data_IF_762905524108
#
_entry.id   IF_762905524108
#
_cell.length_a   1.000
_cell.length_b   1.000
_cell.length_c   1.000
_cell.angle_alpha   90.00
_cell.angle_beta   90.00
_cell.angle_gamma   90.00
#
_symmetry.space_group_name_H-M   'P 1'
#
loop_
_entity.id
_entity.type
_entity.pdbx_description
1 polymer ?
#
# COMPACT_ATOMS: atom_id res chain seq x y z
N UNK A 1 -6.10 -12.29 -21.27
CA UNK A 1 -6.17 -10.31 -21.41
C UNK A 1 -5.32 -10.22 -22.85
N UNK A 2 -5.63 -9.41 -23.76
CA UNK A 2 -5.11 -8.37 -24.64
C UNK A 2 -3.54 -7.93 -24.43
N UNK A 3 -2.40 -8.13 -24.66
CA UNK A 3 -1.43 -7.57 -24.44
C UNK A 3 -1.36 -6.27 -24.66
N UNK A 4 -1.80 -5.43 -23.03
CA UNK A 4 -2.19 -4.02 -22.70
C UNK A 4 0.07 -3.79 -22.09
N UNK A 5 0.52 -2.99 -23.14
CA UNK A 5 1.84 -2.38 -22.84
C UNK A 5 1.22 -0.32 -21.90
N UNK A 6 2.07 -0.10 -20.95
CA UNK A 6 1.51 1.19 -20.30
C UNK A 6 3.10 1.14 -20.51
N UNK A 7 3.30 3.09 -20.75
CA UNK A 7 4.59 3.39 -21.11
C UNK A 7 4.41 4.62 -20.33
N UNK A 8 3.00 5.70 -19.55
CA UNK A 8 2.91 6.33 -18.69
C UNK A 8 2.41 6.29 -17.53
N UNK A 9 2.67 7.47 -16.82
CA UNK A 9 1.91 7.11 -15.32
C UNK A 9 0.44 7.30 -16.21
N UNK A 10 0.20 8.28 -16.31
CA UNK A 10 -1.58 8.95 -16.92
C UNK A 10 -1.58 7.12 -17.48
N UNK A 11 -1.61 6.53 -18.28
CA UNK A 11 -2.04 5.22 -18.46
C UNK A 11 -2.66 4.58 -17.69
N UNK A 12 -1.39 4.41 -17.11
CA UNK A 12 -1.37 3.14 -15.10
C UNK A 12 -2.14 4.06 -14.50
N UNK A 13 -2.71 5.43 -14.02
CA UNK A 13 -3.65 5.55 -14.15
C UNK A 13 -5.14 5.42 -14.16
N UNK A 14 -5.24 5.70 -15.44
CA UNK A 14 -5.77 4.80 -15.90
C UNK A 14 -6.51 3.58 -15.66
N UNK A 15 -5.54 2.75 -15.65
CA UNK A 15 -5.82 1.49 -15.09
C UNK A 15 -5.98 0.89 -14.26
N UNK A 16 -5.41 1.49 -13.27
CA UNK A 16 -6.05 1.63 -11.29
C UNK A 16 -7.22 2.26 -11.29
N UNK A 17 -7.97 3.17 -12.14
CA UNK A 17 -9.49 3.20 -12.05
C UNK A 17 -10.73 2.44 -12.94
N UNK A 18 -9.66 2.02 -14.06
CA UNK A 18 -10.14 0.48 -14.62
C UNK A 18 -10.35 -0.53 -13.71
N UNK A 19 -9.47 -1.07 -13.03
CA UNK A 19 -9.36 -2.19 -12.60
C UNK A 19 -9.71 -2.36 -11.07
N UNK A 20 -9.18 -1.14 -10.08
CA UNK A 20 -9.45 -0.84 -9.06
C UNK A 20 -8.08 -1.41 -7.90
N UNK A 21 -7.82 -2.41 -8.03
CA UNK A 21 -6.51 -3.22 -7.37
C UNK A 21 -5.28 -3.56 -8.86
N UNK A 22 -4.56 -3.50 -8.54
CA UNK A 22 -2.96 -3.63 -9.11
C UNK A 22 -1.68 -3.88 -7.96
N UNK A 23 -1.57 -5.32 -8.34
CA UNK A 23 -0.46 -5.52 -7.48
C UNK A 23 0.97 -5.18 -8.82
N UNK A 24 2.02 -4.75 -7.77
CA UNK A 24 2.95 -3.90 -8.71
C UNK A 24 4.26 -5.23 -9.27
N UNK A 25 3.62 -6.67 -8.95
CA UNK A 25 4.56 -8.08 -9.44
C UNK A 25 3.17 -8.97 -9.89
N UNK A 26 3.44 -10.25 -10.63
CA UNK A 26 1.88 -11.02 -10.46
C UNK A 26 1.60 -11.71 -9.38
N UNK A 27 0.51 -11.80 -9.12
CA UNK A 27 -0.44 -12.06 -7.65
C UNK A 27 -1.18 -12.57 -8.25
N UNK A 28 -2.61 -12.02 -8.82
CA UNK A 28 -3.99 -12.38 -9.35
C UNK A 28 -3.99 -13.33 -10.53
N UNK A 29 -4.05 -14.14 -11.09
CA UNK A 29 -4.59 -15.29 -12.08
C UNK A 29 -5.58 -14.22 -13.14
N UNK A 30 -4.75 -14.24 -14.27
CA UNK A 30 -5.57 -13.04 -15.31
C UNK A 30 -5.86 -12.01 -14.98
N UNK A 31 -5.10 -11.20 -14.21
CA UNK A 31 -5.05 -10.19 -13.79
C UNK A 31 -4.05 -9.29 -13.81
N UNK A 32 -3.95 -7.84 -14.36
CA UNK A 32 -3.02 -7.16 -14.90
C UNK A 32 -1.62 -7.07 -13.47
N UNK A 33 -0.43 -6.66 -13.48
CA UNK A 33 0.20 -6.35 -12.59
C UNK A 33 1.19 -5.46 -13.41
N UNK A 34 1.44 -4.21 -13.01
CA UNK A 34 2.45 -3.17 -13.16
C UNK A 34 3.69 -3.33 -13.89
N UNK A 35 4.01 -4.89 -13.35
CA UNK A 35 5.89 -5.59 -14.00
C UNK A 35 4.95 -6.06 -14.57
N UNK A 36 4.03 -7.02 -15.33
CA UNK A 36 3.18 -7.54 -16.67
C UNK A 36 3.25 -6.70 -18.24
N UNK A 37 2.56 -5.28 -17.29
CA UNK A 37 1.86 -4.90 -18.18
C UNK A 37 2.93 -3.02 -18.32
N UNK A 38 4.33 -3.18 -18.18
CA UNK A 38 5.16 -2.42 -18.73
C UNK A 38 7.18 -3.16 -19.13
N UNK A 39 6.70 -2.27 -19.87
CA UNK A 39 8.36 -3.02 -20.72
C UNK A 39 10.03 -2.78 -19.31
N UNK A 40 10.53 -3.83 -19.29
CA UNK A 40 11.52 -3.81 -18.28
C UNK A 40 12.47 -3.21 -18.39
N UNK A 41 12.73 -2.84 -19.65
CA UNK A 41 13.56 -1.56 -19.79
C UNK A 41 13.30 -0.51 -18.97
N UNK A 42 11.88 0.23 -18.88
CA UNK A 42 11.33 1.06 -18.68
C UNK A 42 11.98 1.52 -16.79
N UNK A 43 12.21 0.72 -16.12
CA UNK A 43 12.34 0.86 -14.74
C UNK A 43 13.58 0.92 -14.40
N UNK A 44 13.50 1.30 -13.10
CA UNK A 44 14.91 2.34 -12.32
C UNK A 44 15.58 2.81 -12.90
N UNK A 45 15.13 3.64 -14.53
CA UNK A 45 15.43 4.72 -15.11
C UNK A 45 15.76 6.06 -14.29
N UNK A 46 14.91 6.67 -13.04
CA UNK A 46 14.69 7.24 -12.88
C UNK A 46 13.98 8.58 -13.66
N UNK A 47 13.18 8.48 -14.71
CA UNK A 47 12.70 9.57 -15.36
C UNK A 47 10.96 9.49 -15.07
N UNK A 48 10.77 10.49 -15.46
CA UNK A 48 9.16 10.09 -15.44
C UNK A 48 8.41 8.95 -16.14
N UNK A 49 9.17 8.10 -17.18
CA UNK A 49 8.63 7.08 -17.40
C UNK A 49 8.77 5.68 -16.68
N UNK A 50 9.36 6.12 -15.17
CA UNK A 50 9.95 5.11 -14.64
C UNK A 50 8.57 4.51 -13.58
N UNK A 51 8.08 2.82 -13.96
CA UNK A 51 7.29 2.58 -13.28
C UNK A 51 8.17 2.33 -11.97
N UNK A 52 8.99 2.05 -11.14
CA UNK A 52 9.50 1.91 -10.24
C UNK A 52 9.33 3.48 -9.39
N UNK A 53 9.32 4.96 -10.06
CA UNK A 53 8.90 6.26 -9.54
C UNK A 53 7.33 6.12 -9.57
N UNK A 54 6.80 5.58 -10.23
CA UNK A 54 5.11 6.09 -10.16
C UNK A 54 4.69 5.45 -8.70
N UNK A 55 4.97 4.09 -8.25
CA UNK A 55 4.43 4.01 -7.32
C UNK A 55 4.46 4.76 -6.08
N UNK A 56 5.35 5.43 -5.97
CA UNK A 56 4.96 6.56 -4.96
C UNK A 56 4.38 7.71 -5.44
N UNK A 57 4.18 7.89 -6.64
CA UNK A 57 3.16 9.08 -6.90
C UNK A 57 1.97 8.98 -6.41
N UNK A 58 1.29 7.88 -6.84
CA UNK A 58 0.02 7.02 -6.66
C UNK A 58 -0.58 7.77 -4.87
N UNK A 59 0.33 7.16 -4.36
CA UNK A 59 -0.80 7.54 -3.16
C UNK A 59 -0.25 9.01 -2.42
N UNK A 60 0.95 9.79 -3.37
CA UNK A 60 1.03 11.45 -3.00
C UNK A 60 0.06 12.35 -4.28
N UNK A 61 -0.26 12.14 -5.04
CA UNK A 61 -1.52 12.52 -5.58
C UNK A 61 -3.08 11.86 -5.20
N UNK A 62 -3.17 10.71 -4.74
CA UNK A 62 -4.27 10.59 -3.89
C UNK A 62 -5.01 9.50 -4.78
N UNK A 63 -4.45 8.70 -6.16
CA UNK A 63 -5.04 8.55 -7.15
C UNK A 63 -5.15 6.79 -6.41
N UNK A 64 -4.00 6.25 -5.64
CA UNK A 64 -4.46 4.75 -4.57
C UNK A 64 -3.12 4.63 -3.42
N UNK A 65 -3.64 4.21 -3.03
CA UNK A 65 -2.89 3.23 -1.54
C UNK A 65 -2.21 2.82 -1.87
N UNK A 66 -1.01 2.58 -1.54
CA UNK A 66 0.54 1.88 -2.22
C UNK A 66 1.09 1.18 -0.18
N UNK A 67 1.46 -0.26 -0.44
CA UNK A 67 2.08 -1.15 0.25
C UNK A 67 1.82 -2.49 0.37
N UNK A 68 2.16 -2.66 1.57
CA UNK A 68 2.27 -4.23 1.18
C UNK A 68 0.35 -5.10 1.84
N UNK A 69 -0.40 -4.17 0.78
CA UNK A 69 -1.60 -4.44 1.46
C UNK A 69 -2.45 -5.84 1.19
N UNK A 70 -2.17 -6.53 0.30
CA UNK A 70 -2.77 -8.14 0.19
C UNK A 70 -1.43 -8.97 0.17
N UNK A 71 -1.66 -9.81 1.06
CA UNK A 71 -0.84 -11.03 1.35
C UNK A 71 0.20 -10.87 1.25
N UNK A 72 0.63 -9.87 2.30
CA UNK A 72 2.21 -9.34 2.17
C UNK A 72 2.96 -8.75 1.18
N UNK A 73 2.28 -8.60 -0.33
CA UNK A 73 2.54 -8.02 -1.33
C UNK A 73 2.09 -6.69 -1.27
N UNK A 74 3.21 -6.28 -2.56
CA UNK A 74 3.34 -4.71 -2.88
C UNK A 74 1.76 -4.31 -3.53
N UNK A 75 0.78 -3.68 -3.64
CA UNK A 75 -0.45 -3.67 -4.41
C UNK A 75 -0.82 -2.03 -4.10
N UNK A 76 -1.33 -1.62 -5.42
CA UNK A 76 -1.43 -0.62 -5.53
C UNK A 76 -3.49 -0.61 -5.20
N UNK A 77 -3.78 0.34 -4.73
CA UNK A 77 -5.54 -0.16 -4.47
C UNK A 77 -5.82 1.48 -4.33
N UNK A 78 -7.00 1.58 -5.56
CA UNK A 78 -7.64 2.81 -5.71
C UNK A 78 -8.09 3.18 -5.07
N UNK A 79 -8.04 4.67 -5.02
CA UNK A 79 -9.01 5.37 -3.75
C UNK A 79 -10.20 4.89 -3.25
N UNK A 80 -11.12 5.15 -4.82
CA UNK A 80 -12.39 4.40 -4.68
C UNK A 80 -12.75 3.23 -3.72
N UNK A 81 -11.92 2.67 -4.17
CA UNK A 81 -11.72 1.12 -3.10
C UNK A 81 -10.71 0.61 -2.05
N UNK A 82 -10.07 1.71 -1.58
CA UNK A 82 -9.42 1.52 -0.57
C UNK A 82 -10.25 1.29 0.83
N UNK A 83 -11.17 2.15 0.91
CA UNK A 83 -12.06 2.40 2.25
C UNK A 83 -12.71 0.65 2.26
N UNK A 84 -12.80 0.27 1.20
CA UNK A 84 -13.94 -1.00 1.31
C UNK A 84 -12.84 -1.87 1.61
N UNK A 85 -11.99 -2.23 1.16
CA UNK A 85 -10.57 -3.21 1.39
C UNK A 85 -10.53 -3.19 2.98
N UNK A 86 -10.02 -2.21 3.43
CA UNK A 86 -9.53 -1.33 4.96
C UNK A 86 -10.54 -1.86 5.71
N UNK A 87 -11.98 -1.85 5.54
CA UNK A 87 -12.81 -2.46 6.27
C UNK A 87 -13.25 -3.92 6.29
N UNK A 88 -12.78 -4.89 5.00
CA UNK A 88 -12.89 -6.21 5.14
C UNK A 88 -11.90 -6.97 5.21
N UNK A 89 -10.32 -5.96 5.30
CA UNK A 89 -9.15 -7.15 5.83
C UNK A 89 -8.10 -6.33 6.50
N UNK A 90 -8.57 -4.93 6.94
CA UNK A 90 -8.30 -4.38 7.96
C UNK A 90 -8.20 -4.90 9.28
N UNK A 91 -7.69 -4.23 10.45
CA UNK A 91 -8.40 -4.30 12.02
C UNK A 91 -9.08 -3.16 12.30
N UNK A 92 -10.54 -3.48 12.87
CA UNK A 92 -11.16 -2.04 13.18
C UNK A 92 -10.48 -1.88 14.89
N UNK A 93 -9.89 -3.01 15.41
CA UNK A 93 -9.09 -2.36 17.11
C UNK A 93 -7.92 -1.59 16.27
N UNK A 94 -8.13 -0.43 17.65
CA UNK A 94 -6.28 0.38 17.97
C UNK A 94 -5.34 -0.81 18.07
N UNK A 95 -4.32 0.11 17.14
CA UNK A 95 -2.76 -0.83 17.02
C UNK A 95 -2.24 -1.13 18.72
N UNK A 96 -2.80 0.07 19.81
CA UNK A 96 -2.28 0.04 20.89
C UNK A 96 -2.92 -0.79 21.79
N UNK A 97 -4.34 -1.20 21.30
CA UNK A 97 -5.21 -2.27 22.24
C UNK A 97 -5.31 -3.98 21.75
N UNK A 98 -4.71 -4.13 20.39
CA UNK A 98 -3.93 -5.21 20.12
C UNK A 98 -2.75 -6.06 20.53
N UNK A 99 -1.88 -4.71 20.89
CA UNK A 99 -0.60 -5.02 21.32
C UNK A 99 -0.56 -5.68 22.86
N UNK A 100 -1.92 -4.94 23.41
CA UNK A 100 -2.58 -5.23 24.91
C UNK A 100 -2.79 -6.83 25.03
N UNK A 101 -3.51 -7.31 24.01
CA UNK A 101 -3.94 -8.73 23.54
C UNK A 101 -2.70 -9.87 23.22
N UNK A 102 -1.62 -9.34 22.81
CA UNK A 102 -0.24 -10.01 22.38
C UNK A 102 -0.47 -10.17 20.68
N UNK A 103 -1.24 -9.29 20.18
CA UNK A 103 -1.82 -9.48 18.81
C UNK A 103 -0.71 -8.84 17.93
N UNK A 104 -0.22 -7.65 18.41
CA UNK A 104 0.90 -6.63 17.81
C UNK A 104 1.90 -7.04 18.30
N UNK A 105 3.20 -7.00 17.48
CA UNK A 105 4.46 -7.18 18.26
C UNK A 105 4.74 -5.96 19.13
N UNK A 106 6.13 -5.70 20.02
CA UNK A 106 6.64 -5.00 19.90
C UNK A 106 6.98 -4.10 19.42
N UNK A 107 8.01 -4.26 18.14
CA UNK A 107 8.47 -3.66 17.29
C UNK A 107 7.36 -2.35 16.32
N UNK A 108 6.37 -3.61 15.83
CA UNK A 108 5.38 -2.81 15.14
C UNK A 108 4.48 -1.65 15.45
N UNK A 109 4.25 -1.76 17.44
CA UNK A 109 3.77 -1.05 17.90
C UNK A 109 4.39 0.32 17.94
N UNK A 110 6.15 0.26 18.32
CA UNK A 110 6.97 1.15 18.62
C UNK A 110 6.94 2.19 17.24
N UNK A 111 7.03 1.51 15.91
CA UNK A 111 6.87 1.96 14.19
C UNK A 111 5.65 2.43 14.18
N UNK A 112 4.44 1.59 14.38
CA UNK A 112 3.19 2.58 14.32
C UNK A 112 2.69 4.14 15.08
N UNK A 113 3.61 4.09 16.43
CA UNK A 113 3.33 5.61 17.56
C UNK A 113 4.31 6.45 16.65
N UNK A 114 5.63 5.89 16.11
CA UNK A 114 6.67 7.21 15.56
C UNK A 114 5.93 7.44 14.27
N UNK A 115 5.10 6.90 13.42
CA UNK A 115 4.24 6.94 12.21
C UNK A 115 3.70 8.04 12.12
N UNK A 116 2.45 7.60 13.11
CA UNK A 116 1.37 8.57 13.89
C UNK A 116 2.10 9.88 14.14
N UNK A 117 2.77 9.82 15.36
CA UNK A 117 3.67 10.50 15.45
C UNK A 117 4.22 11.88 14.36
N UNK A 118 5.21 11.55 13.43
CA UNK A 118 5.38 12.31 12.25
C UNK A 118 5.00 11.60 11.22
N UNK A 119 3.38 11.73 10.39
CA UNK A 119 2.70 11.16 9.52
C UNK A 119 4.01 11.46 8.28
N UNK A 120 4.17 10.69 7.35
CA UNK A 120 5.40 10.95 6.35
C UNK A 120 6.29 10.70 6.22
N UNK A 121 6.92 9.96 7.22
CA UNK A 121 8.07 9.84 8.23
C UNK A 121 8.71 8.75 7.36
N UNK A 122 10.21 9.27 7.00
CA UNK A 122 10.80 8.36 5.64
C UNK A 122 11.81 7.44 6.15
N UNK A 123 11.86 6.14 5.79
CA UNK A 123 12.78 4.93 6.68
C UNK A 123 14.25 5.02 7.52
N UNK A 124 14.67 6.25 6.82
CA UNK A 124 16.10 6.15 7.72
C UNK A 124 15.58 6.81 9.06
N UNK A 125 15.37 7.66 8.90
CA UNK A 125 14.37 9.22 10.46
C UNK A 125 14.10 8.34 11.33
N UNK A 126 12.87 7.21 10.67
CA UNK A 126 11.68 6.44 10.80
C UNK A 126 12.74 4.95 12.16
N UNK A 127 13.56 4.19 11.55
CA UNK A 127 14.90 3.08 11.76
C UNK A 127 15.47 4.35 13.24
N UNK A 128 15.89 5.85 13.06
CA UNK A 128 16.54 6.17 13.75
C UNK A 128 15.93 6.94 15.33
N UNK A 129 14.58 7.27 15.00
CA UNK A 129 13.98 7.45 16.02
C UNK A 129 13.33 6.42 16.69
N UNK A 130 12.74 5.05 16.24
CA UNK A 130 13.02 4.08 16.83
C UNK A 130 13.84 2.96 17.37
N UNK A 131 14.95 3.87 17.34
CA UNK A 131 16.26 2.49 18.00
C UNK A 131 16.58 1.32 16.68
N UNK A 132 15.89 1.69 16.18
CA UNK A 132 15.98 0.67 14.55
C UNK A 132 17.01 0.58 13.73
N UNK A 133 17.83 1.65 13.62
CA UNK A 133 18.89 2.01 12.91
C UNK A 133 19.91 0.86 12.62
N UNK A 134 20.43 0.00 14.16
CA UNK A 134 21.71 -1.08 14.01
C UNK A 134 21.13 -1.95 12.73
N UNK A 135 22.54 -2.98 12.38
CA UNK A 135 22.25 -3.68 11.28
C UNK A 135 21.40 -5.58 11.72
N UNK A 136 21.29 -5.36 12.61
CA UNK A 136 20.94 -6.81 13.17
C UNK A 136 19.61 -6.51 13.06
N UNK A 137 19.23 -5.19 13.59
CA UNK A 137 17.51 -4.62 13.35
C UNK A 137 16.48 -4.46 12.54
N UNK A 138 17.37 -4.64 11.16
CA UNK A 138 17.15 -4.56 9.92
C UNK A 138 15.58 -5.61 9.80
N UNK A 139 16.00 -6.88 10.11
CA UNK A 139 14.55 -7.80 10.30
C UNK A 139 13.40 -7.35 11.03
N UNK A 140 13.44 -7.14 12.08
CA UNK A 140 12.97 -6.41 13.15
C UNK A 140 12.07 -5.71 13.00
N UNK A 141 13.09 -4.37 12.15
CA UNK A 141 11.96 -3.06 11.44
C UNK A 141 11.39 -3.83 10.29
N UNK A 142 11.66 -4.58 9.48
CA UNK A 142 10.90 -4.88 8.00
C UNK A 142 9.57 -6.39 8.50
N UNK A 143 9.26 -6.80 9.72
CA UNK A 143 8.66 -7.22 9.83
C UNK A 143 7.70 -6.91 10.67
N UNK A 144 7.72 -5.27 11.27
CA UNK A 144 7.11 -4.46 12.02
C UNK A 144 6.48 -4.13 11.05
N UNK A 145 7.05 -3.25 10.02
CA UNK A 145 6.63 -2.31 8.83
C UNK A 145 5.45 -3.38 8.22
N UNK A 146 5.75 -4.83 7.61
CA UNK A 146 4.67 -5.78 6.78
C UNK A 146 4.13 -5.68 8.23
N UNK A 147 3.87 -6.26 9.14
CA UNK A 147 2.58 -6.22 10.12
C UNK A 147 1.62 -5.66 10.21
N UNK A 148 1.90 -4.18 10.36
CA UNK A 148 1.27 -3.15 10.19
C UNK A 148 0.87 -2.68 8.61
N UNK A 149 1.53 -3.15 7.76
CA UNK A 149 0.78 -2.87 6.51
C UNK A 149 -0.10 -4.04 5.84
N UNK A 150 -0.20 -5.23 6.40
CA UNK A 150 -0.86 -6.15 6.31
C UNK A 150 -2.53 -6.34 6.94
N UNK A 151 -2.30 -5.41 8.08
CA UNK A 151 -3.66 -5.08 8.88
C UNK A 151 -3.93 -3.63 8.54
N UNK A 152 -2.99 -2.99 7.36
CA UNK A 152 -3.89 -1.99 6.84
C UNK A 152 -4.00 -0.40 7.85
N UNK A 153 -2.86 -0.69 8.58
CA UNK A 153 -2.75 0.19 10.19
C UNK A 153 -2.14 1.42 8.81
N UNK A 154 -0.90 1.34 8.54
CA UNK A 154 -0.33 1.91 7.59
C UNK A 154 0.22 1.43 6.31
N UNK A 155 0.46 2.94 5.80
CA UNK A 155 0.82 2.79 3.77
C UNK A 155 1.80 3.53 3.60
N UNK A 156 2.30 3.52 2.49
CA UNK A 156 3.34 3.95 2.25
C UNK A 156 3.21 4.90 0.95
N UNK A 157 3.35 6.20 1.58
CA UNK A 157 2.78 7.68 1.35
C UNK A 157 3.43 8.66 0.36
N UNK A 158 5.03 7.91 -0.02
CA UNK A 158 5.65 8.23 -0.97
C UNK A 158 6.80 7.94 -1.23
N UNK A 159 7.62 9.41 -1.21
CA UNK A 159 9.38 9.43 -1.41
C UNK A 159 9.61 10.79 -0.89
N UNK A 160 10.23 11.31 0.43
CA UNK A 160 10.39 12.37 0.50
C UNK A 160 12.06 12.03 0.62
N UNK A 161 12.76 12.74 0.42
CA UNK A 161 14.39 13.35 0.47
C UNK A 161 14.76 13.15 2.38
N UNK A 162 15.68 12.41 2.39
CA UNK A 162 16.41 12.79 3.80
C UNK A 162 16.75 13.52 4.60
N UNK A 163 15.84 14.19 5.09
CA UNK A 163 16.18 15.43 6.38
C UNK A 163 17.67 15.41 7.15
N UNK A 164 17.69 13.63 7.41
CA UNK A 164 18.79 13.58 8.23
C UNK A 164 20.22 14.33 7.60
N UNK A 165 20.43 15.71 8.18
CA UNK A 165 21.48 16.10 7.45
C UNK A 165 23.30 15.34 8.20
N UNK A 166 23.33 14.15 8.13
CA UNK A 166 24.45 13.68 7.99
C UNK A 166 25.12 13.14 7.09
N UNK A 167 24.73 13.48 5.76
CA UNK A 167 25.76 13.01 5.05
C UNK A 167 25.47 13.69 3.27
N UNK A 168 25.84 14.45 2.91
CA UNK A 168 25.29 15.87 1.60
C UNK A 168 25.40 14.87 0.59
N UNK A 169 26.06 13.37 0.16
CA UNK A 169 25.59 12.47 -0.92
C UNK A 169 25.05 11.66 -0.99
N UNK A 170 24.21 11.31 0.37
CA UNK A 170 22.94 10.51 0.28
C UNK A 170 21.44 11.23 0.27
N UNK A 171 21.50 11.99 -1.46
CA UNK A 171 20.02 12.25 -2.17
C UNK A 171 19.32 10.90 -2.63
N UNK A 172 19.73 9.62 -0.98
CA UNK A 172 18.58 8.60 -2.06
C UNK A 172 17.26 8.80 -1.73
N UNK A 173 16.04 8.89 -2.37
CA UNK A 173 14.81 9.02 -2.11
C UNK A 173 14.65 7.39 -1.77
N UNK A 174 14.16 7.51 -0.07
CA UNK A 174 13.60 6.60 1.03
C UNK A 174 12.40 6.62 0.79
N UNK A 175 11.52 5.61 0.83
CA UNK A 175 9.92 5.17 1.17
C UNK A 175 9.50 5.94 2.62
N UNK A 176 8.64 6.45 2.25
CA UNK A 176 8.11 7.19 3.57
C UNK A 176 6.48 6.29 3.67
N UNK A 177 6.33 7.01 5.05
CA UNK A 177 5.01 6.20 5.74
C UNK A 177 4.36 6.84 6.69
N UNK A 178 2.95 6.39 6.66
CA UNK A 178 1.99 7.26 7.09
C UNK A 178 0.55 6.42 7.60
N UNK A 179 -0.24 6.41 8.42
CA UNK A 179 -0.99 5.90 9.17
C UNK A 179 -2.01 5.89 8.09
N UNK A 180 -2.57 4.85 7.68
CA UNK A 180 -4.10 4.87 6.79
C UNK A 180 -4.83 5.50 6.49
N UNK A 181 -5.08 5.96 7.78
CA UNK A 181 -6.61 7.05 8.47
C UNK A 181 -5.71 7.89 7.87
N UNK A 182 -4.69 8.92 8.53
CA UNK A 182 -4.04 10.02 7.57
C UNK A 182 -4.49 9.99 6.02
N UNK A 183 -3.92 9.12 5.94
CA UNK A 183 -3.63 9.27 4.21
C UNK A 183 -5.35 9.49 3.64
N UNK A 184 -5.97 8.62 3.90
CA UNK A 184 -7.19 8.69 3.71
C UNK A 184 -8.06 10.01 3.86
N UNK A 185 -7.69 10.64 5.18
CA UNK A 185 -8.07 12.08 5.19
C UNK A 185 -7.59 13.18 4.40
N UNK A 186 -6.25 12.63 4.15
CA UNK A 186 -5.07 13.91 3.28
C UNK A 186 -5.99 13.77 1.40
N UNK A 187 -6.74 12.88 1.19
CA UNK A 187 -6.87 12.20 -0.19
C UNK A 187 -8.42 12.92 -0.27
N UNK A 188 -9.20 13.34 1.17
CA UNK A 188 -10.50 13.70 0.75
C UNK A 188 -11.66 12.40 1.09
N UNK A 189 -10.95 11.04 1.67
CA UNK A 189 -11.75 9.95 2.52
C UNK A 189 -12.20 9.71 3.64
N UNK A 190 -13.48 9.51 4.03
CA UNK A 190 -13.38 10.07 5.46
C UNK A 190 -13.09 7.99 5.93
N UNK A 191 -12.94 8.06 7.21
CA UNK A 191 -13.03 6.45 8.06
C UNK A 191 -14.64 6.70 8.24
N UNK A 192 -15.81 5.44 8.08
CA UNK A 192 -16.66 5.78 8.27
C UNK A 192 -16.89 4.04 8.90
N UNK A 193 -17.74 3.87 9.94
CA UNK A 193 -18.10 2.05 10.13
C UNK A 193 -18.75 1.60 9.02
N UNK A 194 -18.07 1.48 7.92
CA UNK A 194 -18.91 0.70 6.53
C UNK A 194 -18.99 -0.67 6.95
N UNK A 195 -20.10 -0.78 7.46
CA UNK A 195 -21.07 -2.49 7.47
C UNK A 195 -20.24 -3.23 6.36
N UNK A 196 -19.80 -4.43 6.84
CA UNK A 196 -19.09 -5.45 6.24
C UNK A 196 -20.01 -5.89 5.06
N UNK A 197 -21.08 -6.12 5.56
CA UNK A 197 -21.76 -6.94 4.68
C UNK A 197 -21.75 -5.76 2.72
N UNK A 198 -22.14 -4.32 3.36
CA UNK A 198 -22.42 -3.11 2.18
C UNK A 198 -20.63 -3.52 1.70
N UNK A 199 -19.71 -3.32 2.71
CA UNK A 199 -18.21 -3.69 1.73
C UNK A 199 -18.10 -4.59 1.13
N UNK A 200 -18.26 -5.66 1.33
CA UNK A 200 -18.34 -7.11 0.73
C UNK A 200 -18.96 -6.68 -0.78
N UNK A 201 -20.43 -6.31 -0.73
CA UNK A 201 -21.08 -5.85 -1.95
C UNK A 201 -20.68 -5.02 -3.03
N UNK A 202 -20.51 -4.11 -2.25
CA UNK A 202 -20.02 -2.77 -3.20
C UNK A 202 -18.54 -3.26 -3.61
N UNK A 203 -17.69 -3.68 -3.08
CA UNK A 203 -16.05 -3.86 -3.51
C UNK A 203 -16.60 -5.62 -4.63
N UNK A 204 -17.14 -6.37 -4.25
CA UNK A 204 -17.63 -7.35 -5.54
C UNK A 204 -18.34 -7.02 -6.99
N UNK A 205 -19.06 -6.34 -6.31
CA UNK A 205 -20.01 -5.52 -7.76
C UNK A 205 -19.04 -4.95 -8.94
N UNK A 206 -18.15 -3.90 -7.45
CA UNK A 206 -17.45 -3.29 -8.86
C UNK A 206 -16.40 -4.29 -9.40
N UNK A 207 -15.82 -5.13 -8.80
CA UNK A 207 -14.22 -6.01 -9.28
C UNK A 207 -15.37 -7.29 -10.01
N UNK A 208 -16.07 -7.36 -10.23
CA UNK A 208 -16.77 -8.48 -11.45
C UNK A 208 -17.39 -7.55 -12.27
N UNK A 209 -17.20 -6.00 -13.05
CA UNK A 209 -17.45 -5.98 -13.84
C UNK A 209 -16.05 -5.18 -14.68
N UNK A 210 -15.18 -5.58 -13.66
CA UNK A 210 -13.19 -5.13 -14.67
C UNK A 210 -12.34 -6.33 -14.22
N UNK A 211 -12.97 -7.49 -13.94
CA UNK A 211 -12.06 -8.87 -13.75
C UNK A 211 -12.77 -9.98 -14.16
N UNK A 212 -11.23 -10.90 -14.63
CA UNK A 212 -11.69 -11.97 -15.51
C UNK A 212 -12.47 -13.34 -14.45
N UNK A 213 -13.09 -14.90 -14.59
CA UNK A 213 -13.66 -15.20 -13.73
C UNK A 213 -12.82 -15.99 -12.64
N UNK A 214 -11.46 -15.85 -13.26
CA UNK A 214 -10.14 -16.45 -12.43
C UNK A 214 -9.39 -15.80 -11.24
N UNK A 215 -9.46 -14.15 -11.65
CA UNK A 215 -9.18 -13.04 -10.97
C UNK A 215 -10.67 -13.25 -9.96
N UNK A 216 -11.32 -13.10 -10.38
CA UNK A 216 -12.67 -13.31 -9.33
C UNK A 216 -12.91 -14.66 -8.64
N UNK A 217 -12.34 -15.61 -9.27
CA UNK A 217 -12.50 -16.46 -8.01
C UNK A 217 -11.19 -16.20 -6.59
N UNK A 218 -9.63 -15.63 -6.96
CA UNK A 218 -9.27 -15.04 -6.06
C UNK A 218 -10.03 -14.27 -5.28
N UNK A 219 -10.38 -13.55 -5.64
CA UNK A 219 -11.06 -11.99 -4.92
C UNK A 219 -12.01 -12.80 -4.08
N UNK A 220 -13.35 -13.37 -4.52
CA UNK A 220 -13.25 -14.09 -3.34
C UNK A 220 -13.52 -14.73 -2.35
N UNK A 221 -12.05 -15.50 -2.77
CA UNK A 221 -11.67 -16.24 -1.53
C UNK A 221 -10.71 -15.38 -0.68
N UNK A 222 -10.22 -14.38 -0.52
CA UNK A 222 -9.87 -13.43 -0.34
C UNK A 222 -10.61 -12.10 0.59
N UNK A 223 -11.45 -11.81 0.23
CA UNK A 223 -12.34 -10.90 1.00
C UNK A 223 -13.95 -11.68 1.34
N UNK A 224 -13.56 -12.60 1.27
CA UNK A 224 -15.21 -13.93 1.87
C UNK A 224 -16.17 -14.04 1.23
N UNK A 225 -16.16 -12.96 -0.20
CA UNK A 225 -17.41 -12.69 -1.12
C UNK A 225 -18.22 -13.68 -1.12
N UNK A 226 -19.96 -13.59 -0.54
CA UNK A 226 -21.18 -14.55 -0.69
C UNK A 226 -21.11 -14.93 -2.22
N UNK A 227 -21.69 -15.74 -2.28
CA UNK A 227 -22.13 -16.72 -4.10
C UNK A 227 -23.04 -15.67 -4.96
#
# INVERSE_FOLDING_TARGET
MKERNIHTYEEAVRLIHEVGILPLAPLIPDHPSLYQITPGESWLTGTDLDPWMWRARFPSDGTAAYGKLLKKKSVLISSELFPFVKAILGNPQPVEDRYKLGLVSKAALELFRQIKEEEGIETRSLRFKTGMNAKEMKKTFGQGLLELQDTLDIVISGVKESRILLDEKSAWQSTSFETAHHWMESVGLHESDIDLKIARKELQTRLKNSCSPDAMKFFTKLFQFEA
#
